data_IF_820475554478
#
_entry.id   IF_820475554478
#
_cell.length_a   1.000
_cell.length_b   1.000
_cell.length_c   1.000
_cell.angle_alpha   90.00
_cell.angle_beta   90.00
_cell.angle_gamma   90.00
#
_symmetry.space_group_name_H-M   'P 1'
#
loop_
_entity.id
_entity.type
_entity.pdbx_description
1 polymer ?
#
# COMPACT_ATOMS: atom_id res chain seq x y z
N UNK A 1 20.20 -7.19 -7.29
CA UNK A 1 18.85 -8.28 -7.25
C UNK A 1 18.66 -7.54 -5.68
N UNK A 2 17.33 -7.19 -5.60
CA UNK A 2 16.89 -6.79 -4.80
C UNK A 2 16.50 -7.67 -3.93
N UNK A 3 16.71 -7.82 -3.01
CA UNK A 3 15.96 -8.69 -2.01
C UNK A 3 14.57 -8.34 -0.92
N UNK A 4 13.95 -9.17 -0.82
CA UNK A 4 12.45 -9.24 -0.72
C UNK A 4 12.58 -8.49 0.41
N UNK A 5 12.23 -6.70 0.59
CA UNK A 5 12.95 -6.14 1.65
C UNK A 5 12.22 -6.55 3.49
N UNK A 6 11.12 -7.04 2.70
CA UNK A 6 9.68 -7.75 4.16
C UNK A 6 9.26 -8.44 3.65
N UNK A 7 9.40 -9.94 4.60
CA UNK A 7 8.83 -11.13 4.56
C UNK A 7 7.99 -11.55 4.82
N UNK A 8 7.00 -10.73 6.10
CA UNK A 8 5.71 -10.90 6.60
C UNK A 8 4.97 -9.43 6.76
N UNK A 9 4.11 -9.07 6.67
CA UNK A 9 3.00 -7.95 7.23
C UNK A 9 4.06 -7.31 8.71
N UNK A 10 3.71 -8.19 9.69
CA UNK A 10 5.09 -7.35 10.74
C UNK A 10 6.22 -6.88 10.49
N UNK A 11 6.59 -7.48 9.94
CA UNK A 11 7.70 -6.09 9.64
C UNK A 11 7.98 -5.16 8.56
N UNK A 12 6.80 -4.68 8.25
CA UNK A 12 6.06 -3.41 7.98
C UNK A 12 5.92 -2.50 8.76
N UNK A 13 6.71 -1.04 8.20
CA UNK A 13 6.85 0.02 9.08
C UNK A 13 5.22 0.62 9.10
N UNK A 14 5.34 1.10 10.40
CA UNK A 14 3.69 2.01 11.00
C UNK A 14 3.19 2.65 9.70
N UNK A 15 4.03 3.28 8.88
CA UNK A 15 3.52 3.92 7.63
C UNK A 15 4.67 3.41 6.32
N UNK A 16 3.48 2.99 5.23
CA UNK A 16 3.96 2.22 4.06
C UNK A 16 3.97 3.39 3.29
N UNK A 17 4.92 3.54 2.64
CA UNK A 17 5.60 4.51 1.09
C UNK A 17 5.04 4.10 0.00
N UNK A 18 5.46 4.58 -1.18
CA UNK A 18 5.17 4.01 -2.82
C UNK A 18 5.73 2.79 -2.55
N UNK A 19 7.20 2.53 -2.20
CA UNK A 19 7.90 1.65 -2.15
C UNK A 19 7.52 0.34 -1.76
N UNK A 20 6.95 0.20 -0.12
CA UNK A 20 6.53 -0.72 0.31
C UNK A 20 5.39 -1.30 -0.39
N UNK A 21 4.73 -0.38 -0.82
CA UNK A 21 3.19 -0.97 -1.07
C UNK A 21 3.13 -1.03 -2.64
N UNK A 22 4.29 -1.09 -3.29
CA UNK A 22 4.60 -1.74 -4.88
C UNK A 22 5.82 -3.17 -4.09
N UNK A 23 6.05 -3.20 -3.11
CA UNK A 23 6.38 -4.60 -2.79
C UNK A 23 5.43 -5.43 -2.09
N UNK A 24 4.47 -4.55 -1.71
CA UNK A 24 3.45 -6.09 -1.02
C UNK A 24 2.56 -6.26 -2.15
N UNK A 25 1.91 -5.17 -2.85
CA UNK A 25 1.28 -5.63 -3.70
C UNK A 25 1.76 -6.63 -5.38
N UNK A 26 2.79 -6.46 -5.20
CA UNK A 26 3.73 -7.08 -6.31
C UNK A 26 3.76 -6.51 -8.09
N UNK A 27 3.31 -5.17 -7.73
CA UNK A 27 3.40 -4.17 -8.74
C UNK A 27 4.41 -3.37 -9.10
N UNK A 28 4.80 -2.57 -10.07
CA UNK A 28 5.32 -1.37 -10.38
C UNK A 28 5.03 0.12 -9.16
N UNK A 29 6.62 0.29 -8.91
CA UNK A 29 6.49 1.77 -7.94
C UNK A 29 5.23 2.91 -8.69
N UNK A 30 5.56 2.69 -10.15
CA UNK A 30 4.10 3.84 -10.81
C UNK A 30 3.02 2.98 -11.13
N UNK A 31 2.96 1.74 -10.66
CA UNK A 31 1.94 1.61 -10.20
C UNK A 31 1.01 1.47 -8.75
N UNK A 32 2.00 1.75 -8.27
CA UNK A 32 1.73 1.95 -6.69
C UNK A 32 1.79 3.43 -6.54
N UNK A 33 1.90 4.18 -7.21
CA UNK A 33 1.73 5.87 -7.73
C UNK A 33 0.41 6.07 -8.36
N UNK A 34 -0.04 5.12 -9.48
CA UNK A 34 -1.22 5.16 -9.85
C UNK A 34 -1.88 5.05 -8.60
N UNK A 35 -2.36 4.07 -7.71
CA UNK A 35 -3.19 3.23 -6.83
C UNK A 35 -3.47 4.07 -6.14
N UNK A 36 -2.63 5.41 -5.70
CA UNK A 36 -3.35 6.86 -4.78
C UNK A 36 -3.77 7.89 -5.76
N UNK A 37 -3.12 8.02 -6.53
CA UNK A 37 -3.60 8.93 -7.52
C UNK A 37 -4.85 9.05 -8.41
N UNK A 38 -4.79 7.58 -8.79
CA UNK A 38 -6.43 6.87 -9.78
C UNK A 38 -8.17 7.09 -9.13
N UNK A 39 -7.22 7.12 -7.57
CA UNK A 39 -8.15 6.92 -6.47
C UNK A 39 -9.08 5.68 -6.69
N UNK A 40 -8.49 4.67 -6.68
CA UNK A 40 -9.69 3.38 -6.44
C UNK A 40 -10.21 3.85 -5.20
N UNK A 41 -11.49 4.22 -5.40
CA UNK A 41 -12.29 4.37 -4.12
C UNK A 41 -11.99 4.27 -2.58
N UNK A 42 -11.33 4.26 -1.82
CA UNK A 42 -11.31 3.86 -0.58
C UNK A 42 -9.58 3.08 -0.41
N UNK A 43 -8.58 3.71 -1.43
CA UNK A 43 -7.46 3.56 -0.80
C UNK A 43 -6.92 4.23 0.52
N UNK A 44 -5.97 3.32 1.35
CA UNK A 44 -5.89 4.27 2.63
C UNK A 44 -4.79 5.41 2.97
N UNK A 45 -4.51 6.48 2.07
CA UNK A 45 -3.82 7.39 2.30
C UNK A 45 -4.40 8.23 3.03
N UNK A 46 -2.98 8.76 4.00
CA UNK A 46 -3.26 9.85 5.04
C UNK A 46 -1.73 11.21 4.01
N UNK A 47 -2.51 11.85 3.89
CA UNK A 47 -1.59 13.07 3.68
C UNK A 47 -1.47 14.22 4.80
N UNK A 48 0.04 14.22 4.82
CA UNK A 48 -0.10 15.77 5.90
C UNK A 48 1.19 16.25 5.03
N UNK A 49 0.61 17.50 4.97
CA UNK A 49 0.80 18.41 4.00
C UNK A 49 1.45 17.54 2.43
N UNK A 50 2.38 17.58 1.96
CA UNK A 50 2.90 17.37 0.74
C UNK A 50 3.63 15.54 0.80
N UNK A 51 3.36 15.11 2.04
CA UNK A 51 4.25 13.60 2.24
C UNK A 51 2.70 12.51 2.48
N UNK A 52 2.64 12.15 1.62
CA UNK A 52 1.42 10.74 1.34
C UNK A 52 2.08 9.40 2.17
N UNK A 53 1.00 9.25 3.32
CA UNK A 53 1.96 8.31 4.22
C UNK A 53 0.47 7.25 4.30
N UNK A 54 1.16 5.79 3.86
CA UNK A 54 0.06 4.84 3.89
C UNK A 54 -0.07 4.16 5.10
N UNK A 55 -1.14 4.79 6.70
CA UNK A 55 -0.94 3.97 7.53
C UNK A 55 -1.28 2.01 7.49
N UNK A 56 -0.13 1.25 7.67
CA UNK A 56 0.17 -0.25 7.84
C UNK A 56 -1.65 -0.72 7.96
N UNK A 57 -2.19 -0.77 9.20
CA UNK A 57 -3.58 -0.75 9.99
C UNK A 57 -4.75 -0.51 8.80
N UNK A 58 -4.72 0.68 7.96
CA UNK A 58 -5.67 0.88 7.19
C UNK A 58 -4.93 -0.04 5.72
N UNK A 59 -3.57 0.12 5.72
CA UNK A 59 -3.46 -0.67 4.40
C UNK A 59 -3.85 -1.97 4.42
N UNK A 60 -3.66 -2.85 5.17
CA UNK A 60 -4.17 -4.44 5.58
C UNK A 60 -5.68 -4.33 5.65
N UNK A 61 -6.55 -3.72 6.12
CA UNK A 61 -7.85 -3.58 6.41
C UNK A 61 -8.71 -3.26 4.71
N UNK A 62 -8.07 -2.40 4.23
CA UNK A 62 -8.43 -2.28 2.29
C UNK A 62 -8.20 -3.93 1.64
N UNK A 63 -7.03 -4.39 2.08
CA UNK A 63 -6.38 -5.41 1.28
C UNK A 63 -7.52 -6.25 1.55
N UNK A 64 -8.28 -6.77 2.91
CA UNK A 64 -9.21 -7.35 3.30
C UNK A 64 -10.36 -7.70 2.72
N UNK A 65 -10.65 -5.70 2.99
CA UNK A 65 -11.91 -5.40 2.04
C UNK A 65 -12.05 -5.83 0.63
N UNK A 66 -10.92 -5.59 0.15
CA UNK A 66 -10.76 -5.90 -1.63
C UNK A 66 -10.55 -7.43 -2.01
N UNK A 67 -10.27 -7.75 -0.80
CA UNK A 67 -10.23 -9.91 -1.23
C UNK A 67 -11.57 -10.41 -1.10
N UNK A 68 -12.67 -9.54 -0.73
CA UNK A 68 -14.29 -10.20 -1.07
C UNK A 68 -14.72 -9.67 -2.02
N UNK A 69 -14.37 -8.98 -2.80
CA UNK A 69 -15.28 -8.87 -4.10
C UNK A 69 -14.70 -10.05 -5.34
N UNK A 70 -15.79 -10.74 -4.75
CA UNK A 70 -15.47 -11.70 -5.68
C UNK A 70 -17.26 -12.46 -5.61
N UNK A 71 -17.43 -11.64 -6.62
CA UNK A 71 -19.34 -11.92 -7.47
C UNK A 71 -19.33 -11.35 -8.57
#
# INVERSE_FOLDING_TARGET
MNKPTYKSYDELPLTLSALNVAAVLGISRAGASASWSTAKAGFPTLNIGSRILIPKYKFLAWIDGSSSKKG
#
